data_IF_019658011753
#
_entry.id   IF_019658011753
#
_cell.length_a   1.000
_cell.length_b   1.000
_cell.length_c   1.000
_cell.angle_alpha   90.00
_cell.angle_beta   90.00
_cell.angle_gamma   90.00
#
_symmetry.space_group_name_H-M   'P 1'
#
loop_
_entity.id
_entity.type
_entity.pdbx_description
1 polymer ?
#
# COMPACT_ATOMS: atom_id res chain seq x y z
N UNK A 1 35.27 -14.95 24.04
CA UNK A 1 33.84 -14.01 25.34
C UNK A 1 33.75 -12.62 24.81
N UNK A 2 33.12 -11.91 24.06
CA UNK A 2 32.68 -10.79 23.85
C UNK A 2 32.08 -10.39 22.22
N UNK A 3 32.29 -11.53 21.51
CA UNK A 3 31.30 -10.90 20.14
C UNK A 3 30.17 -10.73 20.15
N UNK A 4 29.29 -11.10 20.82
CA UNK A 4 27.74 -11.44 21.32
C UNK A 4 26.79 -10.28 21.50
N UNK A 5 27.75 -9.29 22.48
CA UNK A 5 26.99 -8.48 23.19
C UNK A 5 27.69 -7.04 22.19
N UNK A 6 27.98 -7.33 21.41
CA UNK A 6 28.01 -5.79 20.65
C UNK A 6 26.64 -5.85 19.26
N UNK A 7 26.28 -6.93 19.29
CA UNK A 7 24.69 -6.98 18.73
C UNK A 7 23.72 -6.20 18.86
N UNK A 8 23.49 -5.79 20.45
CA UNK A 8 22.33 -5.16 21.29
C UNK A 8 22.86 -3.98 21.10
N UNK A 9 24.06 -3.37 21.15
CA UNK A 9 24.43 -1.79 20.58
C UNK A 9 24.29 -1.00 20.08
N UNK A 10 24.25 -1.73 18.12
CA UNK A 10 23.53 -1.05 17.70
C UNK A 10 23.43 -2.67 16.16
N UNK A 11 22.03 -3.02 16.40
CA UNK A 11 21.42 -3.42 15.24
C UNK A 11 21.59 -3.24 13.61
N UNK A 12 21.95 -4.48 13.19
CA UNK A 12 22.64 -4.50 12.04
C UNK A 12 21.67 -3.66 10.72
N UNK A 13 21.59 -2.61 10.35
CA UNK A 13 21.37 -1.93 9.28
C UNK A 13 20.01 -3.01 8.42
N UNK A 14 20.05 -4.12 8.06
CA UNK A 14 19.48 -4.76 7.37
C UNK A 14 18.12 -5.17 8.33
N UNK A 15 18.43 -5.37 9.62
CA UNK A 15 17.46 -5.65 10.75
C UNK A 15 16.17 -4.68 10.73
N UNK A 16 16.69 -3.09 11.27
CA UNK A 16 16.16 -1.79 11.05
C UNK A 16 15.39 -1.92 9.93
N UNK A 17 16.28 -1.93 8.40
CA UNK A 17 15.46 -1.59 7.49
C UNK A 17 14.33 -3.04 6.91
N UNK A 18 14.19 -4.10 7.68
CA UNK A 18 13.50 -5.13 7.36
C UNK A 18 12.40 -4.84 8.36
N UNK A 19 12.54 -4.25 9.56
CA UNK A 19 11.35 -3.57 10.94
C UNK A 19 10.45 -2.67 10.09
N UNK A 20 11.38 -1.49 9.27
CA UNK A 20 10.63 -0.43 8.88
C UNK A 20 9.71 -1.32 7.52
N UNK A 21 10.27 -2.12 6.88
CA UNK A 21 9.92 -2.77 5.81
C UNK A 21 8.48 -3.60 6.37
N UNK A 22 8.83 -4.47 6.85
CA UNK A 22 7.39 -5.19 8.02
C UNK A 22 6.02 -3.90 8.54
N UNK A 23 7.06 -3.00 8.69
CA UNK A 23 5.67 -2.15 9.25
C UNK A 23 4.94 -1.49 8.05
N UNK A 24 5.79 -1.01 7.28
CA UNK A 24 4.64 -0.76 6.08
C UNK A 24 4.06 -1.48 5.31
N UNK A 25 4.31 -2.98 4.99
CA UNK A 25 3.25 -3.83 4.42
C UNK A 25 2.32 -4.15 5.17
N UNK A 26 2.14 -4.10 6.76
CA UNK A 26 1.27 -3.98 7.91
C UNK A 26 0.40 -2.79 7.70
N UNK A 27 0.97 -1.58 7.23
CA UNK A 27 -0.30 -0.51 6.81
C UNK A 27 -0.75 -0.67 6.08
N UNK A 28 -0.36 -1.36 4.52
CA UNK A 28 -0.84 -1.50 3.44
C UNK A 28 -2.25 -2.83 3.53
N UNK A 29 -1.71 -3.92 4.47
CA UNK A 29 -2.98 -4.60 4.57
C UNK A 29 -3.42 -3.99 5.63
N UNK A 30 -3.43 -3.32 6.36
CA UNK A 30 -4.78 -2.21 6.95
C UNK A 30 -5.51 -1.79 5.95
N UNK A 31 -4.76 -0.92 5.42
CA UNK A 31 -5.50 -0.43 3.96
C UNK A 31 -6.70 -1.33 3.22
N UNK A 32 -6.03 -2.14 3.06
CA UNK A 32 -7.02 -3.40 2.23
C UNK A 32 -8.33 -3.82 3.13
N UNK A 33 -7.95 -4.36 4.46
CA UNK A 33 -8.72 -4.60 5.34
C UNK A 33 -9.74 -3.38 5.88
N UNK A 34 -9.62 -2.04 5.79
CA UNK A 34 -10.43 -1.10 6.30
C UNK A 34 -11.73 -0.92 5.07
N UNK A 35 -10.90 -1.05 3.87
CA UNK A 35 -12.36 -0.54 2.55
C UNK A 35 -13.39 -1.36 3.14
N UNK A 36 -13.59 -2.41 2.74
CA UNK A 36 -14.91 -2.93 3.17
C UNK A 36 -16.06 -2.19 4.29
N UNK A 37 -15.40 -2.29 5.29
CA UNK A 37 -16.40 -1.68 6.36
C UNK A 37 -16.37 0.62 5.93
N UNK A 38 -15.05 0.48 5.17
CA UNK A 38 -15.21 2.32 5.04
C UNK A 38 -16.16 2.39 4.21
N UNK A 39 -16.62 1.84 3.60
CA UNK A 39 -17.72 2.00 1.98
C UNK A 39 -19.31 1.64 2.63
N UNK A 40 -19.51 0.94 3.97
CA UNK A 40 -20.79 1.22 4.41
C UNK A 40 -20.79 2.34 5.52
N UNK A 41 -20.20 2.89 5.82
CA UNK A 41 -19.90 3.83 6.67
C UNK A 41 -20.77 5.12 6.07
N UNK A 42 -21.13 5.46 7.02
CA UNK A 42 -22.85 7.06 6.49
C UNK A 42 -21.64 8.16 6.20
N UNK A 43 -20.46 8.40 6.76
CA UNK A 43 -19.59 9.55 5.90
C UNK A 43 -19.14 9.37 4.59
N UNK A 44 -18.99 8.01 4.53
CA UNK A 44 -18.98 8.01 2.99
C UNK A 44 -19.57 8.13 2.37
N UNK A 45 -20.99 7.45 2.64
CA UNK A 45 -22.39 7.26 1.97
C UNK A 45 -22.87 9.41 1.45
N UNK A 46 -22.43 9.68 2.88
CA UNK A 46 -22.95 11.27 2.57
C UNK A 46 -22.20 12.14 1.82
N UNK A 47 -20.62 12.05 1.57
CA UNK A 47 -19.48 12.42 0.76
C UNK A 47 -19.57 11.69 -1.02
N UNK A 48 -19.69 10.49 -0.97
CA UNK A 48 -19.95 9.91 -2.16
C UNK A 48 -21.16 9.38 -2.62
N UNK A 49 -22.42 9.52 -1.93
CA UNK A 49 -23.76 9.41 -2.20
C UNK A 49 -24.03 7.89 -2.20
N UNK A 50 -25.32 6.95 -2.22
CA UNK A 50 -25.84 5.59 -2.41
C UNK A 50 -24.70 5.09 -3.73
N UNK A 51 -23.61 4.84 -3.74
CA UNK A 51 -22.91 4.23 -4.65
C UNK A 51 -23.28 2.63 -5.17
N UNK A 52 -23.67 2.62 -6.09
CA UNK A 52 -24.52 0.78 -6.99
C UNK A 52 -22.99 0.24 -6.04
N UNK A 53 -23.77 -1.23 -6.23
CA UNK A 53 -22.83 -2.50 -5.56
C UNK A 53 -21.79 -2.87 -6.63
N UNK A 54 -22.34 -2.31 -8.06
CA UNK A 54 -21.07 -2.68 -8.97
C UNK A 54 -20.22 -1.27 -9.01
N UNK A 55 -20.10 -0.75 -8.43
CA UNK A 55 -18.97 0.60 -8.24
C UNK A 55 -18.21 0.61 -6.75
N UNK A 56 -19.20 0.13 -5.99
CA UNK A 56 -18.32 -1.04 -4.72
C UNK A 56 -17.48 -1.89 -5.59
N UNK A 57 -17.93 -2.73 -5.54
CA UNK A 57 -17.13 -3.87 -6.18
C UNK A 57 -15.69 -3.10 -7.47
N UNK A 58 -16.10 -2.49 -7.96
CA UNK A 58 -15.04 -1.69 -8.88
C UNK A 58 -14.06 -0.57 -8.41
N UNK A 59 -14.47 -0.25 -6.99
CA UNK A 59 -13.36 0.34 -5.80
C UNK A 59 -12.37 -0.97 -5.61
N UNK A 60 -12.89 -1.73 -4.82
CA UNK A 60 -12.27 -2.99 -4.51
C UNK A 60 -11.36 -3.84 -5.58
N UNK A 61 -12.05 -4.40 -6.38
CA UNK A 61 -11.01 -4.59 -8.01
C UNK A 61 -10.25 -3.92 -8.03
N UNK A 62 -10.17 -2.41 -8.49
CA UNK A 62 -9.29 -1.95 -9.08
C UNK A 62 -7.78 -1.79 -8.44
N UNK A 63 -8.19 -1.94 -6.84
CA UNK A 63 -7.02 -2.19 -6.38
C UNK A 63 -6.06 -3.37 -6.17
N UNK A 64 -6.74 -4.84 -6.50
CA UNK A 64 -6.34 -5.96 -6.58
C UNK A 64 -6.09 -6.40 -8.22
N UNK A 65 -6.65 -5.67 -9.32
CA UNK A 65 -6.45 -5.93 -10.52
C UNK A 65 -4.79 -5.18 -10.75
N UNK A 66 -5.01 -3.79 -10.54
CA UNK A 66 -3.30 -3.48 -10.65
C UNK A 66 -2.50 -4.22 -9.96
N UNK A 67 -2.61 -4.45 -8.23
CA UNK A 67 -1.55 -5.40 -7.42
C UNK A 67 -1.35 -6.27 -8.53
N UNK A 68 -1.74 -6.92 -9.18
CA UNK A 68 -1.74 -8.46 -9.95
C UNK A 68 -1.06 -7.82 -11.07
N UNK A 69 -1.41 -7.16 -11.77
CA UNK A 69 -0.84 -6.73 -12.99
C UNK A 69 1.12 -6.52 -12.44
N UNK A 70 0.97 -5.66 -11.44
CA UNK A 70 2.51 -4.50 -10.50
C UNK A 70 3.46 -6.26 -10.32
N UNK A 71 2.90 -7.20 -9.55
CA UNK A 71 3.46 -8.16 -9.22
C UNK A 71 4.14 -9.17 -10.35
N UNK A 72 3.51 -9.32 -11.34
CA UNK A 72 4.34 -9.82 -12.95
C UNK A 72 5.58 -8.94 -13.33
N UNK A 73 5.27 -7.49 -12.82
CA UNK A 73 6.61 -6.59 -13.21
C UNK A 73 7.71 -6.87 -12.40
N UNK A 74 6.97 -6.73 -10.99
CA UNK A 74 7.91 -6.82 -10.24
C UNK A 74 9.10 -7.57 -9.70
N UNK A 75 9.35 -8.86 -10.55
CA UNK A 75 9.93 -9.49 -10.12
C UNK A 75 11.23 -8.83 -11.53
N UNK A 76 11.15 -8.52 -12.37
CA UNK A 76 11.96 -7.87 -13.56
C UNK A 76 12.79 -6.68 -13.22
N UNK A 77 12.17 -5.79 -11.89
CA UNK A 77 11.83 -4.69 -11.34
C UNK A 77 12.98 -4.73 -10.48
N UNK A 78 12.70 -5.69 -9.28
CA UNK A 78 14.26 -6.51 -8.31
C UNK A 78 15.19 -6.47 -8.43
N UNK A 79 15.21 -7.32 -9.71
CA UNK A 79 16.03 -8.10 -10.77
C UNK A 79 16.92 -6.62 -11.24
N UNK A 80 16.50 -5.74 -11.68
CA UNK A 80 17.30 -4.33 -12.32
C UNK A 80 17.26 -3.87 -11.32
N UNK A 81 17.04 -2.86 -10.82
CA UNK A 81 17.01 -1.99 -9.38
C UNK A 81 17.60 -2.33 -8.37
N UNK A 82 17.76 -3.31 -7.90
CA UNK A 82 18.33 -4.16 -6.68
C UNK A 82 17.02 -4.25 -5.31
N UNK A 83 16.77 -5.01 -4.69
CA UNK A 83 15.99 -5.53 -4.07
C UNK A 83 15.05 -4.30 -2.92
N UNK A 84 16.50 -3.76 -2.14
CA UNK A 84 16.21 -2.80 -1.10
C UNK A 84 15.79 -1.45 -1.44
N UNK A 85 15.91 -1.15 -2.92
CA UNK A 85 15.38 -0.16 -3.40
C UNK A 85 14.83 -0.30 -4.46
N UNK A 86 14.24 -1.19 -4.66
CA UNK A 86 12.55 -1.12 -5.67
C UNK A 86 11.39 -1.54 -4.20
N UNK A 87 11.85 -2.29 -3.10
CA UNK A 87 11.33 -1.73 -1.93
C UNK A 87 10.80 -0.41 -1.22
N UNK A 88 11.72 0.65 -1.28
CA UNK A 88 11.75 1.90 -0.95
C UNK A 88 10.88 2.81 -1.78
N UNK A 89 11.37 2.39 -3.07
CA UNK A 89 10.31 2.84 -4.68
C UNK A 89 8.73 2.46 -3.85
N UNK A 90 8.66 1.49 -3.75
CA UNK A 90 7.21 0.58 -4.01
C UNK A 90 6.14 1.78 -2.75
N UNK A 91 7.33 1.40 -1.21
CA UNK A 91 6.69 1.98 -0.44
C UNK A 91 6.38 3.31 -0.61
N UNK A 92 6.91 4.61 -1.61
CA UNK A 92 6.88 5.93 -1.68
C UNK A 92 5.81 5.63 -2.63
N UNK A 93 5.32 5.20 -3.42
CA UNK A 93 4.14 4.98 -4.33
C UNK A 93 3.10 5.00 -3.72
N UNK A 94 2.96 3.70 -2.87
CA UNK A 94 2.35 3.11 -1.90
C UNK A 94 1.71 4.59 -0.73
N UNK A 95 2.56 5.36 -0.28
CA UNK A 95 1.78 6.98 0.56
C UNK A 95 1.72 7.51 -0.51
N UNK A 96 2.20 8.00 -1.62
CA UNK A 96 1.55 8.91 -2.78
C UNK A 96 0.14 8.24 -3.17
N UNK A 97 -0.18 7.30 -3.55
CA UNK A 97 -1.58 6.37 -3.51
C UNK A 97 -2.09 6.88 -2.70
N UNK A 98 -1.91 6.73 -1.34
CA UNK A 98 -2.75 6.96 -0.25
C UNK A 98 -3.12 8.37 0.14
N UNK A 99 -2.45 9.32 0.16
CA UNK A 99 -2.19 10.84 0.12
C UNK A 99 -2.88 11.23 -1.11
N UNK A 100 -2.93 10.43 -2.27
CA UNK A 100 -4.52 10.86 -3.41
C UNK A 100 -5.63 10.36 -3.03
N UNK A 101 -5.99 9.80 -2.29
CA UNK A 101 -6.96 8.58 -1.87
C UNK A 101 -7.78 9.46 -0.62
N UNK A 102 -6.73 9.96 0.06
CA UNK A 102 -7.42 10.37 1.74
C UNK A 102 -7.38 11.75 1.07
N UNK A 103 -7.25 12.54 0.12
CA UNK A 103 -7.51 13.98 -0.79
C UNK A 103 -8.89 13.84 -1.69
N UNK A 104 -8.86 12.47 -1.71
CA UNK A 104 -10.18 12.37 -3.06
C UNK A 104 -11.86 12.80 -2.74
N UNK A 105 -11.90 13.95 -3.69
CA UNK A 105 -13.62 14.85 -3.55
C UNK A 105 -14.42 14.17 -4.13
N UNK A 106 -13.88 13.38 -5.42
CA UNK A 106 -14.59 12.43 -6.37
C UNK A 106 -14.62 10.90 -6.72
N UNK A 107 -15.23 10.14 -6.22
CA UNK A 107 -15.16 9.08 -6.68
C UNK A 107 -13.98 8.27 -7.74
N UNK A 108 -14.02 8.95 -9.09
CA UNK A 108 -12.88 9.12 -9.83
C UNK A 108 -11.75 8.99 -9.39
N UNK A 109 -11.40 10.17 -8.56
CA UNK A 109 -9.82 10.27 -7.49
C UNK A 109 -9.69 9.32 -6.89
N UNK A 110 -10.99 8.87 -5.83
CA UNK A 110 -10.77 7.17 -5.40
C UNK A 110 -10.28 6.17 -5.77
N UNK A 111 -10.80 6.06 -7.29
CA UNK A 111 -10.79 4.81 -7.61
C UNK A 111 -9.43 4.94 -8.02
N UNK A 112 -8.52 5.93 -8.69
CA UNK A 112 -7.06 6.13 -9.19
C UNK A 112 -6.20 6.31 -8.41
N UNK A 113 -6.89 7.06 -6.79
CA UNK A 113 -5.76 6.76 -5.77
C UNK A 113 -5.48 4.92 -5.55
N UNK A 114 -6.59 4.19 -5.83
CA UNK A 114 -6.56 2.76 -5.41
C UNK A 114 -5.87 2.02 -6.38
N UNK A 115 -5.56 2.42 -7.57
CA UNK A 115 -4.75 1.88 -8.76
C UNK A 115 -3.10 2.75 -8.13
N UNK A 116 -3.53 3.37 -7.92
CA UNK A 116 -1.66 4.06 -7.53
C UNK A 116 -0.90 3.32 -6.29
N UNK A 117 -1.88 3.26 -5.17
CA UNK A 117 -1.73 2.66 -4.05
C UNK A 117 -1.52 0.75 -4.37
N UNK A 118 -2.28 0.19 -5.33
CA UNK A 118 -2.27 -1.34 -5.82
C UNK A 118 -0.41 -1.40 -6.85
N UNK A 119 0.18 -0.22 -7.46
CA UNK A 119 1.11 -0.44 -8.06
C UNK A 119 2.43 0.08 -6.93
N UNK A 120 2.13 0.40 -5.87
CA UNK A 120 3.23 0.69 -4.64
C UNK A 120 3.59 -0.53 -4.32
#
# INVERSE_FOLDING_TARGET
MGKDTQIFRRPPRYVVASLVCSVGELLQGIDTGIIGPATVMGSYVDHFGHPSPAVHGLVVSSMLLSAAVTSFLAGHVADSLGRSSGIAIGGLVFALGVVLEAGAVHLGMFIAGRLVVGVG
#
